data_IF_727002986060
#
_entry.id   IF_727002986060
#
_cell.length_a   1.000
_cell.length_b   1.000
_cell.length_c   1.000
_cell.angle_alpha   90.00
_cell.angle_beta   90.00
_cell.angle_gamma   90.00
#
_symmetry.space_group_name_H-M   'P 1'
#
loop_
_entity.id
_entity.type
_entity.pdbx_description
1 polymer ?
#
# COMPACT_ATOMS: atom_id res chain seq x y z
N UNK A 1 25.11 -23.41 5.94
CA UNK A 1 24.83 -23.05 4.65
C UNK A 1 24.84 -21.71 4.46
N UNK A 2 25.60 -20.49 3.95
CA UNK A 2 24.80 -18.73 4.43
C UNK A 2 23.98 -18.87 3.54
N UNK A 3 22.58 -18.40 4.14
CA UNK A 3 21.45 -17.84 3.59
C UNK A 3 21.58 -17.34 2.40
N UNK A 4 21.77 -17.40 0.87
CA UNK A 4 22.00 -16.50 -0.07
C UNK A 4 20.71 -15.86 -0.02
N UNK A 5 20.95 -14.19 0.53
CA UNK A 5 19.80 -13.44 0.20
C UNK A 5 19.64 -13.14 -1.42
N UNK A 6 18.00 -13.22 -1.73
CA UNK A 6 17.63 -13.09 -3.30
C UNK A 6 16.54 -12.23 -2.69
N UNK A 7 17.09 -11.49 -4.14
CA UNK A 7 16.03 -10.13 -4.93
C UNK A 7 15.15 -10.89 -6.15
N UNK A 8 13.93 -10.80 -5.84
CA UNK A 8 12.93 -11.31 -7.12
C UNK A 8 11.99 -10.11 -7.91
N UNK A 9 11.75 -9.96 -8.54
CA UNK A 9 10.42 -8.94 -8.62
C UNK A 9 9.03 -9.76 -8.67
N UNK A 10 8.45 -9.62 -7.66
CA UNK A 10 7.60 -9.94 -7.63
C UNK A 10 6.16 -9.90 -8.80
N UNK A 11 5.86 -10.98 -9.09
CA UNK A 11 4.66 -11.17 -9.82
C UNK A 11 3.80 -12.20 -9.30
N UNK A 12 2.52 -11.99 -8.88
CA UNK A 12 1.62 -12.44 -8.13
C UNK A 12 0.95 -13.68 -9.65
N UNK A 13 1.56 -13.68 -10.43
CA UNK A 13 1.41 -14.84 -11.76
C UNK A 13 0.02 -14.07 -12.67
N UNK A 14 0.25 -14.45 -13.92
CA UNK A 14 -0.61 -13.86 -14.90
C UNK A 14 -2.37 -14.45 -14.41
N UNK A 15 -3.34 -13.63 -14.50
CA UNK A 15 -4.45 -13.93 -14.30
C UNK A 15 -5.21 -13.17 -12.81
N UNK A 16 -3.59 -13.28 -12.00
CA UNK A 16 -3.96 -12.86 -10.37
C UNK A 16 -4.70 -11.69 -9.91
N UNK A 17 -6.12 -11.20 -9.69
CA UNK A 17 -6.49 -10.11 -9.87
C UNK A 17 -5.99 -9.06 -8.35
N UNK A 18 -5.45 -8.06 -9.19
CA UNK A 18 -4.77 -6.83 -8.24
C UNK A 18 -6.36 -6.76 -7.08
N UNK A 19 -7.48 -6.41 -7.90
CA UNK A 19 -8.32 -5.24 -7.51
C UNK A 19 -9.64 -5.95 -6.95
N UNK A 20 -10.18 -5.38 -5.65
CA UNK A 20 -11.59 -5.57 -5.39
C UNK A 20 -12.51 -5.85 -6.33
N UNK A 21 -13.15 -6.91 -6.53
CA UNK A 21 -14.34 -7.07 -7.20
C UNK A 21 -15.51 -6.61 -6.73
N UNK A 22 -16.45 -5.87 -7.44
CA UNK A 22 -17.77 -4.81 -6.76
C UNK A 22 -18.46 -6.39 -5.80
N UNK A 23 -18.15 -7.32 -6.27
CA UNK A 23 -19.31 -8.87 -5.59
C UNK A 23 -18.48 -8.73 -4.22
N UNK A 24 -17.28 -8.04 -3.80
CA UNK A 24 -16.51 -8.39 -2.89
C UNK A 24 -17.45 -7.57 -1.62
N UNK A 25 -18.40 -6.93 -2.01
CA UNK A 25 -19.47 -5.93 -1.34
C UNK A 25 -20.66 -6.72 -1.26
N UNK A 26 -21.32 -6.73 0.13
CA UNK A 26 -22.37 -6.74 -0.13
C UNK A 26 -23.38 -5.31 0.35
N UNK A 27 -24.29 -4.94 -0.88
CA UNK A 27 -24.91 -3.46 -1.12
C UNK A 27 -26.17 -3.88 -0.75
N UNK A 28 -26.91 -2.71 -0.01
CA UNK A 28 -28.30 -2.41 -0.05
C UNK A 28 -28.30 -1.34 -0.79
N UNK A 29 -28.88 -1.64 -1.98
CA UNK A 29 -29.61 0.03 -2.26
C UNK A 29 -30.20 0.78 -2.04
N UNK A 30 -30.16 2.13 -1.95
CA UNK A 30 -31.25 3.15 -1.60
C UNK A 30 -32.79 2.87 -1.85
N UNK A 31 -33.50 3.43 -1.16
CA UNK A 31 -34.94 3.52 -1.32
C UNK A 31 -35.42 4.83 -2.44
N UNK A 32 -34.86 5.73 -2.11
CA UNK A 32 -34.81 7.10 -3.09
C UNK A 32 -34.62 6.73 -4.28
N UNK A 33 -35.02 7.35 -5.31
CA UNK A 33 -34.70 7.37 -6.72
C UNK A 33 -33.28 7.97 -6.94
N UNK A 34 -32.50 8.77 -6.38
CA UNK A 34 -30.92 9.30 -6.03
C UNK A 34 -30.71 9.11 -4.56
N UNK A 35 -29.51 8.25 -4.21
CA UNK A 35 -28.96 8.69 -3.25
C UNK A 35 -28.33 9.76 -3.07
N UNK A 36 -28.81 10.42 -1.96
CA UNK A 36 -27.76 11.67 -1.37
C UNK A 36 -26.42 11.28 -0.75
N UNK A 37 -26.73 9.81 0.11
CA UNK A 37 -25.22 9.60 1.01
C UNK A 37 -25.02 7.94 0.37
N UNK A 38 -23.66 7.92 0.85
CA UNK A 38 -22.85 6.71 0.58
C UNK A 38 -22.45 6.09 1.53
N UNK A 39 -23.09 5.04 2.04
CA UNK A 39 -22.86 4.61 3.93
C UNK A 39 -21.53 3.43 3.50
N UNK A 40 -20.22 3.17 4.11
CA UNK A 40 -19.54 1.89 4.01
C UNK A 40 -19.49 1.20 5.36
N UNK A 41 -20.56 0.28 5.70
CA UNK A 41 -20.21 -0.44 6.86
C UNK A 41 -19.11 -1.17 7.26
N UNK A 42 -18.17 -0.94 8.06
CA UNK A 42 -17.24 -1.95 8.98
C UNK A 42 -17.61 -2.30 10.62
N UNK A 43 -17.37 -3.84 10.49
CA UNK A 43 -17.82 -4.41 11.45
C UNK A 43 -16.77 -5.57 11.62
N UNK A 44 -16.92 -6.27 13.02
CA UNK A 44 -16.01 -7.14 13.02
C UNK A 44 -15.61 -8.42 12.53
N UNK A 45 -16.88 -8.59 11.57
CA UNK A 45 -16.95 -9.72 10.74
C UNK A 45 -16.01 -9.17 9.51
N UNK A 46 -15.97 -8.30 8.94
CA UNK A 46 -15.15 -7.58 8.00
C UNK A 46 -13.95 -6.57 8.28
N UNK A 47 -13.47 -6.28 9.50
CA UNK A 47 -12.18 -6.28 9.87
C UNK A 47 -11.74 -7.22 10.83
N UNK A 48 -10.25 -6.84 10.73
CA UNK A 48 -9.88 -8.09 11.90
C UNK A 48 -10.45 -8.42 12.82
N UNK A 49 -10.62 -9.94 12.97
CA UNK A 49 -11.74 -10.19 14.34
C UNK A 49 -10.71 -10.01 15.50
N UNK A 50 -11.47 -9.88 16.49
CA UNK A 50 -11.14 -9.47 18.15
C UNK A 50 -10.13 -8.68 17.90
N UNK A 51 -9.41 -7.34 17.32
CA UNK A 51 -9.15 -6.39 17.80
C UNK A 51 -9.68 -5.29 17.70
N UNK A 52 -10.89 -5.42 18.66
CA UNK A 52 -11.47 -3.96 18.78
C UNK A 52 -11.21 -2.80 18.58
N UNK A 53 -9.96 -2.28 18.22
CA UNK A 53 -9.60 -1.04 18.45
C UNK A 53 -8.79 -1.25 17.09
N UNK A 54 -8.81 -0.22 16.10
CA UNK A 54 -8.07 0.58 15.19
C UNK A 54 -6.30 0.17 15.26
N UNK A 55 -5.48 -0.02 16.65
CA UNK A 55 -4.64 0.43 17.34
C UNK A 55 -3.24 -0.08 16.22
N UNK A 56 -3.47 -0.78 15.29
CA UNK A 56 -2.62 -1.06 14.45
C UNK A 56 -3.29 -0.45 12.69
N UNK A 57 -2.41 0.35 12.31
CA UNK A 57 -3.35 1.35 11.07
C UNK A 57 -2.88 0.53 10.19
N UNK A 58 -2.25 -0.44 9.53
CA UNK A 58 -2.57 -1.46 8.45
C UNK A 58 -4.00 -2.14 8.43
N UNK A 59 -4.59 -2.57 9.95
CA UNK A 59 -5.88 -2.96 10.33
C UNK A 59 -7.11 -2.05 9.77
N UNK A 60 -6.31 -1.31 9.77
CA UNK A 60 -7.79 0.25 9.53
C UNK A 60 -7.74 0.55 8.05
N UNK A 61 -6.20 0.65 7.35
CA UNK A 61 -6.30 0.48 6.06
C UNK A 61 -6.91 -0.48 5.12
N UNK A 62 -6.78 -1.89 5.95
CA UNK A 62 -7.57 -2.88 4.92
C UNK A 62 -8.93 -2.11 4.75
N UNK A 63 -9.99 -1.71 6.27
CA UNK A 63 -11.03 -1.56 5.65
C UNK A 63 -11.50 -0.01 4.85
N UNK A 64 -10.61 0.72 5.24
CA UNK A 64 -10.55 1.79 4.64
C UNK A 64 -10.44 2.33 3.36
N UNK A 65 -9.63 1.55 2.98
CA UNK A 65 -9.29 1.62 1.58
C UNK A 65 -9.78 0.63 0.36
N UNK A 66 -11.14 -0.58 1.08
CA UNK A 66 -12.02 -0.44 0.39
C UNK A 66 -13.48 0.11 0.21
N UNK A 67 -13.42 0.78 1.76
CA UNK A 67 -14.49 2.01 1.77
C UNK A 67 -14.58 2.97 0.62
N UNK A 68 -13.53 3.55 0.79
CA UNK A 68 -12.88 4.85 -0.12
C UNK A 68 -13.34 4.17 -1.41
N UNK A 69 -12.92 3.28 -2.13
CA UNK A 69 -13.37 2.56 -3.57
C UNK A 69 -14.92 2.10 -3.27
N UNK A 70 -15.47 1.83 -2.48
CA UNK A 70 -17.15 1.72 -2.51
C UNK A 70 -17.47 3.02 -3.04
N UNK A 71 -16.84 4.57 -1.87
CA UNK A 71 -17.58 5.87 -2.29
C UNK A 71 -17.59 6.31 -3.84
N UNK A 72 -16.19 5.93 -4.47
CA UNK A 72 -16.13 6.07 -5.61
C UNK A 72 -16.65 5.72 -6.70
N UNK A 73 -17.74 4.38 -6.55
CA UNK A 73 -18.61 4.23 -6.95
C UNK A 73 -20.06 5.07 -7.18
N UNK A 74 -20.31 5.74 -6.05
CA UNK A 74 -21.38 6.74 -5.89
C UNK A 74 -21.11 8.39 -5.88
N UNK A 75 -20.41 8.82 -7.35
CA UNK A 75 -19.77 10.18 -6.74
C UNK A 75 -20.47 11.04 -6.47
N UNK A 76 -22.00 10.92 -6.88
CA UNK A 76 -22.73 12.46 -6.50
C UNK A 76 -23.34 12.42 -4.83
N UNK A 77 -23.19 10.89 -4.57
CA UNK A 77 -23.47 10.89 -2.76
C UNK A 77 -22.88 11.41 -2.15
N UNK A 78 -22.82 11.62 -0.69
CA UNK A 78 -22.00 12.11 0.76
C UNK A 78 -21.29 10.87 1.22
N UNK A 79 -19.90 10.81 1.12
CA UNK A 79 -19.25 9.25 2.04
C UNK A 79 -19.73 9.79 3.43
N UNK A 80 -19.65 8.04 3.95
CA UNK A 80 -20.17 7.77 5.42
C UNK A 80 -19.63 6.33 6.10
N UNK A 81 -18.71 6.92 6.83
CA UNK A 81 -18.08 5.73 7.42
C UNK A 81 -19.36 4.98 8.63
N UNK A 82 -19.85 3.98 8.45
CA UNK A 82 -20.35 3.53 10.08
C UNK A 82 -19.79 2.08 10.24
N UNK A 83 -19.59 2.48 11.62
CA UNK A 83 -18.29 2.08 12.89
C UNK A 83 -19.36 0.93 13.45
N UNK A 84 -19.72 -0.37 12.60
CA UNK A 84 -20.87 -1.44 13.54
C UNK A 84 -20.10 -2.27 14.44
N UNK A 85 -20.48 -2.50 15.92
CA UNK A 85 -19.51 -2.80 17.02
C UNK A 85 -18.19 -2.38 17.37
N UNK A 86 -17.83 -1.13 16.92
CA UNK A 86 -16.73 -0.57 16.62
C UNK A 86 -16.66 0.54 17.40
N UNK A 87 -15.49 0.67 18.63
CA UNK A 87 -16.08 1.92 19.77
C UNK A 87 -15.89 3.28 18.77
N UNK A 88 -14.35 3.33 18.31
CA UNK A 88 -14.52 4.07 17.49
C UNK A 88 -12.72 3.91 16.91
N UNK A 89 -12.54 5.12 16.18
CA UNK A 89 -11.28 4.87 15.16
C UNK A 89 -10.42 6.64 15.80
N UNK A 90 -10.86 6.73 16.56
CA UNK A 90 -9.93 7.44 17.64
C UNK A 90 -8.62 7.12 18.39
N UNK A 91 -7.49 7.92 18.41
CA UNK A 91 -6.27 7.34 19.07
C UNK A 91 -5.46 6.89 17.64
N UNK A 92 -5.94 6.31 16.66
CA UNK A 92 -4.97 6.19 15.55
C UNK A 92 -4.56 7.28 14.60
N UNK A 93 -3.97 8.08 14.59
CA UNK A 93 -3.45 9.57 14.32
C UNK A 93 -3.47 8.98 12.49
N UNK A 94 -3.25 8.17 12.83
CA UNK A 94 -2.70 7.68 10.65
C UNK A 94 -4.23 7.74 10.03
N UNK A 95 -5.24 6.95 10.49
CA UNK A 95 -6.08 6.52 10.08
C UNK A 95 -7.70 7.48 10.12
N UNK A 96 -7.06 8.30 11.35
CA UNK A 96 -7.71 10.07 11.95
C UNK A 96 -7.80 10.37 10.09
N UNK A 97 -6.64 10.58 10.33
CA UNK A 97 -5.89 11.42 8.56
C UNK A 97 -6.32 10.99 7.25
N UNK A 98 -6.71 9.35 7.42
CA UNK A 98 -6.78 8.96 5.96
C UNK A 98 -8.31 9.21 5.88
N UNK A 99 -9.23 8.66 7.26
CA UNK A 99 -10.67 9.41 6.84
C UNK A 99 -11.21 11.01 6.19
N UNK A 100 -9.95 11.85 7.12
CA UNK A 100 -10.20 13.00 6.78
C UNK A 100 -9.71 13.24 5.17
N UNK A 101 -9.05 12.83 4.67
CA UNK A 101 -8.44 12.39 3.33
C UNK A 101 -9.20 12.46 2.12
N UNK A 102 -10.50 10.89 3.59
CA UNK A 102 -11.13 10.71 2.60
C UNK A 102 -12.41 11.49 1.83
N UNK A 103 -12.89 12.57 2.91
CA UNK A 103 -13.54 13.68 3.31
C UNK A 103 -14.58 12.86 3.66
N UNK A 104 -15.09 11.92 4.33
CA UNK A 104 -16.12 11.18 4.84
C UNK A 104 -16.90 11.25 6.26
N UNK A 105 -17.70 11.59 6.34
CA UNK A 105 -18.54 11.77 7.89
C UNK A 105 -18.21 10.17 8.60
N UNK A 106 -18.10 10.04 10.02
CA UNK A 106 -18.15 8.83 10.93
C UNK A 106 -18.88 9.08 11.67
N UNK A 107 -19.99 7.70 11.49
CA UNK A 107 -20.73 6.95 12.37
C UNK A 107 -20.37 6.07 13.36
N UNK A 108 -20.08 6.37 14.52
CA UNK A 108 -19.62 5.15 16.05
C UNK A 108 -20.45 5.02 16.73
N UNK A 109 -20.05 4.35 17.73
CA UNK A 109 -20.78 4.03 19.36
C UNK A 109 -22.39 4.20 18.84
N UNK A 110 -22.99 4.60 20.24
CA UNK A 110 -24.74 3.96 20.37
C UNK A 110 -25.43 4.85 18.92
N UNK A 111 -24.94 5.55 18.42
CA UNK A 111 -25.51 6.44 17.07
C UNK A 111 -24.96 5.01 16.17
N UNK A 112 -24.60 4.55 15.90
CA UNK A 112 -24.42 3.22 14.83
C UNK A 112 -25.14 2.28 14.88
N UNK A 113 -24.88 1.86 16.49
CA UNK A 113 -26.51 1.27 16.84
C UNK A 113 -27.94 1.20 16.52
N UNK A 114 -28.50 2.49 16.49
CA UNK A 114 -30.07 3.14 16.15
C UNK A 114 -29.94 2.99 14.58
N UNK A 115 -28.60 3.55 13.79
CA UNK A 115 -28.93 3.41 12.51
C UNK A 115 -29.41 1.11 11.89
N UNK A 116 -29.03 0.37 12.84
CA UNK A 116 -29.28 -0.86 12.80
C UNK A 116 -31.18 -1.40 13.48
N UNK A 117 -31.42 -0.80 13.85
CA UNK A 117 -32.54 -1.45 14.19
C UNK A 117 -33.79 -1.88 12.37
N UNK A 118 -34.67 -2.36 12.49
CA UNK A 118 -35.10 -3.34 11.27
C UNK A 118 -34.75 -2.57 10.20
N UNK A 119 -34.46 -2.73 8.84
CA UNK A 119 -34.39 -2.13 7.79
C UNK A 119 -35.12 -0.86 7.29
N UNK A 120 -36.48 -1.64 7.61
CA UNK A 120 -37.65 -0.59 7.36
C UNK A 120 -37.73 0.73 8.13
N UNK A 121 -37.17 0.93 9.56
CA UNK A 121 -37.45 2.02 9.98
C UNK A 121 -36.52 3.78 9.93
N UNK A 122 -35.19 2.95 9.03
CA UNK A 122 -34.12 4.11 8.67
C UNK A 122 -33.87 4.01 7.06
N UNK A 123 -34.55 3.54 6.47
CA UNK A 123 -35.06 3.73 4.46
C UNK A 123 -35.94 5.11 4.45
N UNK A 124 -36.71 5.70 5.88
CA UNK A 124 -37.51 6.68 5.61
C UNK A 124 -36.65 8.17 5.59
N UNK A 125 -35.56 7.69 6.25
CA UNK A 125 -34.77 9.09 6.86
C UNK A 125 -33.56 9.28 6.03
N UNK A 126 -33.34 8.15 4.76
CA UNK A 126 -31.69 9.21 5.20
C UNK A 126 -31.73 7.96 3.47
N UNK A 127 -31.55 9.15 2.58
CA UNK A 127 -31.04 8.30 0.99
C UNK A 127 -30.20 7.84 0.47
N UNK A 128 -29.88 6.70 1.31
CA UNK A 128 -28.18 6.14 1.23
C UNK A 128 -27.88 4.48 0.69
N UNK A 129 -27.26 4.37 -0.27
CA UNK A 129 -26.64 2.93 -0.38
C UNK A 129 -25.99 2.47 0.65
N UNK A 130 -26.03 1.77 1.01
CA UNK A 130 -24.84 1.26 1.61
C UNK A 130 -24.26 -0.23 1.39
N UNK A 131 -23.11 -0.30 1.90
CA UNK A 131 -21.89 -1.78 1.61
C UNK A 131 -21.60 -1.95 2.46
N UNK A 132 -21.10 -2.87 2.70
CA UNK A 132 -20.09 -3.59 3.62
C UNK A 132 -19.26 -4.87 3.08
N UNK A 133 -17.98 -4.48 3.39
CA UNK A 133 -17.01 -5.77 2.69
C UNK A 133 -17.52 -7.17 3.28
N UNK A 134 -17.73 -8.11 2.38
CA UNK A 134 -18.17 -9.56 2.82
C UNK A 134 -17.68 -10.48 3.79
N UNK A 135 -16.42 -10.09 3.50
CA UNK A 135 -14.89 -10.88 3.92
C UNK A 135 -13.64 -10.44 4.30
N UNK A 136 -12.58 -9.99 4.91
CA UNK A 136 -11.27 -9.51 4.99
C UNK A 136 -10.63 -10.40 3.38
N UNK A 137 -10.02 -9.71 2.66
CA UNK A 137 -10.20 -9.90 1.18
C UNK A 137 -8.61 -10.19 0.59
N UNK A 138 -8.03 -11.19 1.52
CA UNK A 138 -6.97 -12.30 1.20
C UNK A 138 -6.05 -12.17 3.12
N UNK A 139 -4.36 -12.71 2.88
CA UNK A 139 -4.29 -12.66 4.12
C UNK A 139 -2.38 -12.06 3.24
N UNK A 140 -2.16 -12.23 1.75
CA UNK A 140 -0.93 -11.83 1.50
C UNK A 140 -0.51 -13.05 0.78
N UNK A 141 -0.79 -14.31 1.23
CA UNK A 141 -0.20 -15.35 1.02
C UNK A 141 -0.22 -15.89 -0.47
N UNK A 142 0.19 -16.93 -1.41
CA UNK A 142 0.17 -16.93 -2.64
C UNK A 142 -1.53 -17.73 -2.99
N UNK A 143 -2.19 -16.70 -3.76
CA UNK A 143 -3.72 -17.15 -3.94
C UNK A 143 -4.37 -16.43 -2.98
N UNK A 144 -3.96 -16.18 -2.52
CA UNK A 144 -4.43 -15.27 -1.18
C UNK A 144 -4.68 -13.83 -1.33
N UNK A 145 -3.97 -13.50 -1.87
CA UNK A 145 -3.52 -11.89 -2.18
C UNK A 145 -4.13 -10.94 -1.50
N UNK A 146 -3.99 -10.37 -0.61
CA UNK A 146 -4.31 -8.76 0.07
C UNK A 146 -4.80 -7.76 -1.48
N UNK A 147 -6.62 -7.49 -1.58
CA UNK A 147 -6.86 -6.07 -2.44
C UNK A 147 -7.13 -5.29 -1.80
N UNK A 148 -6.77 -4.20 -1.67
CA UNK A 148 -7.05 -3.36 -0.81
C UNK A 148 -7.85 -2.31 -1.52
N UNK A 149 -8.55 -2.11 -3.05
CA UNK A 149 -9.03 -0.93 -3.66
C UNK A 149 -9.76 -2.02 -4.86
N UNK A 150 -10.74 -1.26 -5.41
CA UNK A 150 -11.65 -1.68 -6.89
C UNK A 150 -10.77 -1.45 -8.03
N UNK A 151 -9.98 -0.19 -8.21
CA UNK A 151 -9.62 0.29 -9.25
C UNK A 151 -7.94 1.26 -8.94
N UNK A 152 -7.12 1.17 -10.43
CA UNK A 152 -6.09 2.24 -10.40
C UNK A 152 -6.50 3.53 -10.14
N UNK A 153 -7.20 3.99 -10.54
CA UNK A 153 -8.52 5.47 -10.80
C UNK A 153 -8.37 5.63 -8.89
N UNK A 154 -8.70 4.73 -7.99
CA UNK A 154 -9.62 5.04 -6.89
C UNK A 154 -7.94 5.37 -6.18
N UNK A 155 -6.90 4.82 -6.00
CA UNK A 155 -5.56 4.67 -5.78
C UNK A 155 -5.02 6.47 -5.85
N UNK A 156 -5.38 6.40 -7.49
CA UNK A 156 -4.57 7.76 -8.05
C UNK A 156 -5.48 8.76 -7.47
N UNK A 157 -6.43 8.82 -7.52
CA UNK A 157 -7.35 10.18 -6.86
C UNK A 157 -6.38 10.50 -5.32
N UNK A 158 -6.82 9.16 -4.73
CA UNK A 158 -6.23 9.02 -3.57
C UNK A 158 -4.89 10.23 -3.04
N UNK A 159 -4.07 9.43 -3.97
CA UNK A 159 -2.92 10.19 -4.31
C UNK A 159 -2.78 11.65 -4.63
N UNK A 160 -3.67 12.20 -5.23
CA UNK A 160 -3.72 13.44 -5.84
C UNK A 160 -4.09 14.40 -5.28
N UNK A 161 -5.08 13.92 -4.04
CA UNK A 161 -5.38 14.88 -2.94
C UNK A 161 -4.32 14.73 -1.92
N UNK A 162 -3.21 14.02 -1.48
CA UNK A 162 -2.04 14.46 -0.77
C UNK A 162 -1.31 15.60 -1.54
N UNK A 163 -1.27 15.14 -2.49
CA UNK A 163 0.24 15.76 -3.98
C UNK A 163 -0.44 16.84 -4.55
N UNK A 164 -0.35 18.05 -4.18
CA UNK A 164 -0.79 19.23 -5.27
C UNK A 164 0.85 19.23 -5.76
N UNK A 165 1.81 19.15 -7.09
CA UNK A 165 2.50 19.31 -7.77
C UNK A 165 4.17 18.60 -6.73
N UNK A 166 4.54 17.25 -7.35
CA UNK A 166 6.21 17.30 -6.89
C UNK A 166 6.37 17.09 -8.58
N UNK A 167 7.27 18.08 -8.87
CA UNK A 167 8.07 18.28 -10.21
C UNK A 167 9.45 17.88 -9.78
N UNK A 168 10.09 16.61 -9.57
CA UNK A 168 10.89 16.10 -8.78
C UNK A 168 12.23 15.87 -9.93
N UNK A 169 12.66 16.96 -10.67
CA UNK A 169 13.95 17.56 -11.91
C UNK A 169 15.44 16.83 -10.91
N UNK A 170 15.90 15.76 -11.70
CA UNK A 170 17.22 16.29 -11.55
C UNK A 170 17.44 15.22 -10.08
N UNK A 171 17.06 14.75 -9.16
CA UNK A 171 17.63 13.82 -8.12
C UNK A 171 16.85 12.41 -8.02
N UNK A 172 18.06 11.65 -8.42
CA UNK A 172 17.23 10.29 -8.07
C UNK A 172 17.36 9.91 -6.43
N UNK A 173 15.92 9.61 -6.04
CA UNK A 173 15.97 9.85 -4.53
C UNK A 173 15.67 8.41 -3.89
N UNK A 174 16.28 8.02 -3.09
CA UNK A 174 16.21 6.59 -2.65
C UNK A 174 15.62 6.75 -1.29
N UNK A 175 14.59 6.00 -0.80
CA UNK A 175 14.68 6.06 1.01
C UNK A 175 14.81 4.86 1.43
N UNK A 176 15.25 4.53 2.29
CA UNK A 176 15.63 3.78 3.33
C UNK A 176 14.58 3.99 4.62
N UNK A 177 13.46 3.23 4.74
CA UNK A 177 12.45 3.21 6.38
C UNK A 177 12.46 2.31 6.75
N UNK A 178 13.78 2.19 7.73
CA UNK A 178 13.69 0.89 8.80
C UNK A 178 12.27 1.17 9.47
N UNK A 179 12.72 0.49 10.51
CA UNK A 179 11.50 -0.12 11.68
C UNK A 179 12.06 -0.29 13.31
N UNK A 180 11.78 0.72 13.78
CA UNK A 180 11.77 0.08 15.69
C UNK A 180 11.29 -1.43 15.86
N UNK A 181 12.31 -1.89 16.97
CA UNK A 181 11.76 -3.03 17.16
C UNK A 181 11.99 -4.31 16.30
N UNK A 182 11.29 -4.83 16.24
CA UNK A 182 11.45 -6.36 15.14
C UNK A 182 11.09 -6.16 13.45
N UNK A 183 11.97 -6.78 13.04
CA UNK A 183 12.45 -6.49 11.61
C UNK A 183 12.77 -5.64 11.14
N UNK A 184 13.53 -5.03 12.02
CA UNK A 184 14.10 -3.84 11.56
C UNK A 184 15.71 -4.30 10.85
N UNK A 185 16.25 -3.13 9.79
CA UNK A 185 17.50 -3.17 9.01
C UNK A 185 18.62 -3.07 9.99
N UNK A 186 18.99 -4.30 10.62
CA UNK A 186 20.26 -4.29 11.42
C UNK A 186 21.99 -3.89 11.02
N UNK A 187 21.95 -3.53 9.35
CA UNK A 187 22.99 -3.65 8.50
C UNK A 187 22.50 -2.29 7.87
N UNK A 188 21.33 -1.45 8.04
CA UNK A 188 20.74 -0.52 7.48
C UNK A 188 22.21 0.89 6.96
N UNK A 189 22.65 0.80 7.50
CA UNK A 189 24.38 1.92 6.97
C UNK A 189 25.32 1.27 5.99
N UNK A 190 25.46 0.34 5.78
CA UNK A 190 25.81 -0.60 4.89
C UNK A 190 24.94 -0.65 3.84
N UNK A 191 23.75 -0.95 3.88
CA UNK A 191 23.22 -1.03 2.86
C UNK A 191 22.91 0.14 2.20
N UNK A 192 23.08 1.35 2.89
CA UNK A 192 22.87 2.92 2.30
C UNK A 192 23.90 3.54 1.33
N UNK A 193 25.21 3.14 2.03
CA UNK A 193 26.66 3.14 1.35
C UNK A 193 26.55 2.36 0.42
N UNK A 194 26.35 1.19 -0.06
CA UNK A 194 25.92 0.56 -1.26
C UNK A 194 25.15 1.02 -2.35
N UNK A 195 23.92 1.31 -1.46
CA UNK A 195 22.96 1.76 -2.78
C UNK A 195 23.74 3.00 -3.06
N UNK A 196 24.28 4.05 -2.50
CA UNK A 196 24.93 5.32 -2.57
C UNK A 196 26.19 4.87 -3.79
N UNK A 197 27.09 4.36 -3.41
CA UNK A 197 28.00 3.72 -3.98
C UNK A 197 27.74 3.02 -5.65
N UNK A 198 26.77 2.26 -5.78
CA UNK A 198 26.41 1.85 -6.86
C UNK A 198 25.60 2.53 -7.71
N UNK A 199 25.10 3.59 -7.66
CA UNK A 199 23.94 4.32 -8.41
C UNK A 199 24.74 5.28 -8.55
N UNK A 200 25.68 5.76 -8.11
CA UNK A 200 26.76 7.33 -8.10
C UNK A 200 27.70 6.31 -9.46
N UNK A 201 27.90 5.37 -9.29
CA UNK A 201 28.57 4.77 -10.72
C UNK A 201 28.16 4.47 -11.71
N UNK A 202 26.51 3.95 -11.80
CA UNK A 202 26.18 4.11 -12.80
C UNK A 202 25.91 5.60 -13.41
N UNK A 203 25.61 6.50 -12.77
CA UNK A 203 25.26 8.12 -13.39
C UNK A 203 27.00 8.67 -13.68
N UNK A 204 27.87 8.36 -13.20
CA UNK A 204 29.28 8.38 -14.12
C UNK A 204 29.69 7.98 -15.14
N UNK A 205 29.36 6.71 -15.39
CA UNK A 205 29.56 6.00 -16.76
C UNK A 205 28.45 6.71 -17.51
N UNK A 206 27.11 7.12 -17.38
CA UNK A 206 25.94 6.99 -18.45
C UNK A 206 26.32 8.59 -18.72
N UNK A 207 27.24 9.31 -18.39
CA UNK A 207 27.44 10.63 -19.18
C UNK A 207 27.97 10.78 -20.76
N UNK A 208 28.48 9.18 -21.57
CA UNK A 208 29.03 8.90 -22.50
C UNK A 208 27.64 8.57 -23.29
N UNK A 209 26.75 8.05 -23.01
CA UNK A 209 25.95 6.84 -23.86
C UNK A 209 24.32 7.07 -23.73
N UNK A 210 23.62 7.10 -24.73
CA UNK A 210 22.07 7.63 -24.25
C UNK A 210 21.36 7.09 -23.53
N UNK A 211 21.54 5.67 -22.34
CA UNK A 211 20.82 5.31 -21.60
C UNK A 211 20.14 5.86 -20.79
N UNK A 212 18.72 5.73 -20.09
CA UNK A 212 17.80 6.49 -18.99
C UNK A 212 18.21 7.35 -18.14
N UNK A 213 19.32 6.78 -17.59
CA UNK A 213 19.73 7.50 -16.15
C UNK A 213 20.27 8.55 -16.89
N UNK A 214 20.80 9.59 -17.71
CA UNK A 214 21.31 10.75 -18.13
C UNK A 214 20.32 11.83 -17.14
N UNK A 215 18.78 11.69 -17.01
CA UNK A 215 18.26 12.52 -16.77
C UNK A 215 17.97 13.01 -14.71
N UNK A 216 19.62 12.40 -14.37
CA UNK A 216 19.43 12.40 -12.50
C UNK A 216 20.51 13.41 -12.99
N UNK A 217 20.78 14.55 -11.88
CA UNK A 217 22.52 15.10 -11.97
C UNK A 217 22.76 14.83 -10.26
N UNK A 218 21.48 14.07 -9.94
CA UNK A 218 22.16 13.80 -8.12
C UNK A 218 21.82 12.47 -7.98
N UNK A 219 22.11 11.79 -6.91
CA UNK A 219 21.34 10.52 -6.57
C UNK A 219 21.98 10.98 -4.99
N UNK A 220 20.24 11.35 -4.35
CA UNK A 220 20.43 11.35 -3.05
C UNK A 220 19.62 10.10 -2.04
N UNK A 221 20.39 9.64 -0.66
CA UNK A 221 20.27 8.50 -0.48
C UNK A 221 19.94 8.75 1.07
N UNK A 222 18.38 8.94 1.49
CA UNK A 222 17.68 8.74 2.89
C UNK A 222 17.43 7.96 3.81
N UNK A 223 18.43 7.68 4.71
CA UNK A 223 17.58 6.55 5.74
C UNK A 223 16.71 7.13 7.01
N UNK A 224 15.11 6.60 7.07
CA UNK A 224 14.34 6.97 8.13
C UNK A 224 14.86 6.02 9.21
N UNK A 225 14.87 5.82 10.30
CA UNK A 225 15.01 5.01 11.68
C UNK A 225 13.46 4.31 11.68
N UNK A 226 12.27 5.21 11.58
CA UNK A 226 11.08 4.41 12.03
C UNK A 226 10.17 6.00 11.33
N UNK A 227 8.85 5.27 10.68
CA UNK A 227 8.17 6.29 10.21
C UNK A 227 7.23 6.13 11.21
N UNK A 228 7.17 5.20 12.18
CA UNK A 228 6.10 5.10 13.07
C UNK A 228 5.94 6.47 13.61
N UNK A 229 7.01 7.39 14.28
CA UNK A 229 6.74 8.70 14.84
C UNK A 229 6.32 10.07 13.82
N UNK A 230 5.78 9.53 12.85
CA UNK A 230 6.07 10.80 11.55
C UNK A 230 4.27 10.99 11.07
N UNK A 231 3.81 11.96 11.29
CA UNK A 231 2.53 12.24 11.29
C UNK A 231 2.35 11.43 9.38
N UNK A 232 1.12 11.40 9.55
CA UNK A 232 0.23 10.99 8.34
C UNK A 232 0.44 11.10 6.98
N UNK A 233 0.78 12.93 6.90
CA UNK A 233 0.95 13.57 5.82
C UNK A 233 2.49 13.30 5.43
N UNK A 234 3.77 13.36 6.64
CA UNK A 234 4.84 13.42 6.44
C UNK A 234 5.12 12.15 5.86
N UNK A 235 4.35 10.97 6.21
CA UNK A 235 4.83 9.53 5.78
C UNK A 235 4.36 9.49 4.36
N UNK A 236 3.36 10.16 3.84
CA UNK A 236 3.04 10.11 2.17
C UNK A 236 3.58 10.87 1.30
N UNK A 237 4.09 12.06 2.41
CA UNK A 237 5.07 12.63 1.47
C UNK A 237 6.43 12.26 1.36
N UNK A 238 7.45 11.98 2.22
CA UNK A 238 8.49 11.14 2.47
C UNK A 238 8.38 9.73 0.93
N UNK A 239 6.80 9.02 1.20
CA UNK A 239 7.41 7.74 0.31
C UNK A 239 6.69 8.44 -1.41
N UNK A 240 5.92 9.51 -1.21
CA UNK A 240 5.91 10.10 -2.37
C UNK A 240 7.04 10.61 -3.11
N UNK A 241 7.98 11.37 -2.78
CA UNK A 241 9.34 11.90 -3.04
C UNK A 241 10.08 10.88 -3.44
N UNK A 242 9.88 9.70 -3.05
CA UNK A 242 11.13 8.38 -3.61
C UNK A 242 10.86 8.03 -5.05
N UNK A 243 11.87 7.81 -5.58
CA UNK A 243 12.09 6.87 -6.87
C UNK A 243 12.56 5.47 -6.42
N UNK A 244 13.31 5.19 -5.80
CA UNK A 244 13.24 4.05 -4.52
C UNK A 244 12.88 3.51 -3.23
N UNK A 245 11.97 2.58 -2.90
CA UNK A 245 12.10 2.60 -1.57
C UNK A 245 12.24 1.35 -1.03
N UNK A 246 13.01 0.92 -0.05
CA UNK A 246 13.59 -0.09 0.70
C UNK A 246 12.92 -0.41 1.71
N UNK A 247 12.15 -1.02 2.54
CA UNK A 247 11.39 -1.28 3.73
C UNK A 247 11.19 -2.61 4.19
N UNK A 248 11.41 -2.84 5.76
CA UNK A 248 11.38 -4.49 5.77
C UNK A 248 9.32 -4.55 6.17
N UNK A 249 9.75 -5.95 5.89
CA UNK A 249 7.96 -5.63 5.97
C UNK A 249 7.37 -5.77 7.23
N UNK A 250 6.31 -4.90 7.16
CA UNK A 250 5.33 -4.86 8.15
C UNK A 250 4.40 -3.93 8.07
N UNK A 251 3.69 -3.15 9.01
CA UNK A 251 2.59 -2.68 8.85
C UNK A 251 2.91 -1.07 8.53
N UNK A 252 4.16 -0.16 8.92
CA UNK A 252 4.92 0.77 7.66
C UNK A 252 4.30 0.60 6.34
N UNK A 253 4.88 -0.49 5.69
CA UNK A 253 4.19 -1.12 4.18
C UNK A 253 2.84 -0.47 3.49
N UNK A 254 1.96 -0.48 4.81
CA UNK A 254 0.72 0.37 4.22
C UNK A 254 1.11 1.70 3.28
N UNK A 255 2.12 2.55 3.50
CA UNK A 255 2.51 3.43 2.98
C UNK A 255 2.79 3.02 2.01
N UNK A 256 3.32 2.21 1.36
CA UNK A 256 2.90 2.58 -0.39
C UNK A 256 1.78 2.25 -1.56
N UNK A 257 0.97 2.89 -0.64
CA UNK A 257 -0.30 3.41 -1.23
C UNK A 257 0.38 4.80 -1.77
N UNK A 258 1.22 5.67 -0.54
CA UNK A 258 1.42 7.02 -1.90
C UNK A 258 2.64 6.80 -2.23
N UNK A 259 3.13 5.77 -2.80
CA UNK A 259 4.05 5.50 -4.11
C UNK A 259 3.51 5.69 -5.21
N UNK A 260 4.24 6.70 -6.08
CA UNK A 260 4.13 7.20 -7.59
C UNK A 260 4.44 6.37 -8.30
N UNK A 261 3.31 6.44 -9.43
CA UNK A 261 3.66 5.24 -10.39
C UNK A 261 5.02 4.98 -10.33
N UNK A 262 5.41 3.69 -10.92
CA UNK A 262 6.65 3.73 -11.92
C UNK A 262 7.95 3.84 -10.34
N UNK A 263 7.37 4.50 -9.38
CA UNK A 263 8.16 3.83 -8.31
C UNK A 263 8.86 2.46 -7.97
N UNK A 264 10.00 1.86 -7.92
CA UNK A 264 9.87 0.97 -7.29
C UNK A 264 10.88 0.50 -5.49
N UNK A 265 10.04 -0.53 -5.37
CA UNK A 265 9.67 -0.64 -3.30
C UNK A 265 10.27 -2.11 -3.67
N UNK A 266 11.55 -2.17 -2.89
CA UNK A 266 11.96 -4.10 -2.44
C UNK A 266 11.25 -3.45 -0.86
N UNK A 267 10.65 -4.96 -0.70
CA UNK A 267 9.99 -5.41 0.98
C UNK A 267 11.14 -6.48 1.37
N UNK A 268 11.95 -5.88 2.05
CA UNK A 268 12.80 -7.00 2.55
C UNK A 268 11.88 -8.02 3.94
N UNK A 269 11.91 -9.26 4.07
CA UNK A 269 10.85 -10.22 4.79
C UNK A 269 12.31 -11.20 5.86
N UNK A 270 11.63 -11.50 7.09
CA UNK A 270 11.97 -12.81 7.39
C UNK A 270 12.23 -13.93 6.18
N UNK A 271 12.98 -14.63 7.52
CA UNK A 271 12.97 -16.30 6.99
C UNK A 271 12.12 -16.42 7.48
N UNK A 272 11.01 -17.52 6.40
CA UNK A 272 10.06 -18.09 7.23
C UNK A 272 8.31 -17.48 7.60
N UNK A 273 8.67 -15.78 7.32
CA UNK A 273 7.84 -14.83 7.11
C UNK A 273 7.65 -14.37 5.79
N UNK A 274 7.13 -14.77 4.74
CA UNK A 274 7.27 -14.29 3.48
C UNK A 274 5.71 -13.99 2.69
N UNK A 275 4.98 -13.26 3.03
CA UNK A 275 3.45 -12.14 2.59
C UNK A 275 3.67 -11.55 1.44
N UNK A 276 4.21 -11.30 0.42
CA UNK A 276 3.97 -10.86 -0.59
C UNK A 276 2.68 -10.12 -1.32
N UNK A 277 2.39 -10.81 -1.33
CA UNK A 277 0.40 -10.66 -1.82
C UNK A 277 -0.19 -9.48 -0.36
N UNK A 278 0.76 -9.27 0.59
CA UNK A 278 0.06 -8.66 1.41
C UNK A 278 0.60 -6.78 1.01
N UNK A 279 1.58 -6.35 1.22
CA UNK A 279 1.51 -4.83 0.95
C UNK A 279 2.11 -4.57 -0.15
N UNK A 280 2.69 -5.41 -1.11
CA UNK A 280 3.28 -5.19 -2.16
C UNK A 280 2.10 -4.93 -3.19
N UNK A 281 0.63 -5.85 -2.84
CA UNK A 281 -0.33 -5.48 -3.61
C UNK A 281 -0.71 -3.73 -3.76
N UNK A 282 -0.46 -3.37 -2.65
CA UNK A 282 -0.54 -1.79 -3.00
C UNK A 282 0.14 -1.22 -3.32
N UNK A 283 1.64 -1.86 -3.26
CA UNK A 283 2.36 -1.07 -4.80
C UNK A 283 1.88 -1.03 -5.93
N UNK A 284 1.70 -2.59 -5.82
CA UNK A 284 0.77 -2.37 -7.80
C UNK A 284 -0.47 -1.63 -8.14
N UNK A 285 -1.10 -1.70 -7.01
CA UNK A 285 -2.26 -0.99 -7.47
C UNK A 285 -2.17 0.67 -7.44
N UNK A 286 -0.84 0.86 -6.88
CA UNK A 286 -0.23 2.43 -7.48
C UNK A 286 0.30 2.46 -8.61
N UNK A 287 0.39 1.58 -9.57
CA UNK A 287 1.40 1.23 -10.33
C UNK A 287 2.72 1.21 -10.19
N UNK A 288 3.05 1.27 -8.53
CA UNK A 288 4.50 0.76 -8.60
C UNK A 288 5.51 -0.54 -8.81
N UNK A 289 6.51 -0.45 -8.64
CA UNK A 289 7.22 -2.22 -9.09
C UNK A 289 7.56 -2.94 -8.01
N UNK A 290 6.44 -3.63 -7.95
CA UNK A 290 7.39 -4.65 -6.14
C UNK A 290 8.48 -5.03 -6.84
N UNK A 291 9.50 -5.73 -5.52
CA UNK A 291 10.77 -6.84 -5.33
C UNK A 291 10.52 -6.86 -4.15
N UNK A 292 11.10 -8.28 -3.48
CA UNK A 292 10.96 -8.93 -2.67
C UNK A 292 12.45 -9.23 -2.34
N UNK A 293 12.90 -9.00 -1.18
CA UNK A 293 14.27 -9.73 -0.92
C UNK A 293 13.87 -10.99 0.39
N UNK A 294 14.70 -11.92 0.06
CA UNK A 294 14.36 -13.10 0.97
C UNK A 294 16.01 -13.62 1.13
N UNK A 295 16.15 -14.25 2.83
CA UNK A 295 16.66 -15.12 2.79
C UNK A 295 16.66 -16.48 2.65
N UNK A 296 17.05 -16.98 1.20
CA UNK A 296 16.63 -18.08 1.27
C UNK A 296 15.98 -18.64 -0.60
N UNK A 297 15.81 -19.98 -0.64
CA UNK A 297 15.01 -19.94 -2.40
C UNK A 297 13.97 -20.33 -2.68
N UNK A 298 12.88 -21.07 -1.40
CA UNK A 298 11.93 -21.32 -1.29
C UNK A 298 10.70 -20.66 -0.49
N UNK A 299 10.72 -19.51 -0.89
CA UNK A 299 10.23 -18.31 0.74
C UNK A 299 8.93 -18.72 0.64
N UNK A 300 7.83 -19.48 -0.06
CA UNK A 300 6.49 -20.01 0.26
C UNK A 300 6.90 -21.06 1.01
N UNK A 301 7.58 -22.45 1.08
CA UNK A 301 8.00 -23.48 1.65
C UNK A 301 8.32 -23.47 3.07
N UNK A 302 9.58 -22.29 3.20
CA UNK A 302 9.68 -22.28 4.35
C UNK A 302 8.57 -21.09 5.04
N UNK A 303 7.95 -20.36 4.85
CA UNK A 303 6.52 -19.70 5.53
C UNK A 303 5.84 -21.17 5.78
N UNK A 304 5.37 -21.94 5.27
CA UNK A 304 4.61 -22.78 5.51
C UNK A 304 4.95 -23.93 6.56
N UNK A 305 6.42 -24.18 6.41
CA UNK A 305 6.66 -24.50 7.69
C UNK A 305 6.66 -23.94 8.91
N UNK A 306 6.57 -22.60 8.57
CA UNK A 306 6.68 -21.92 10.24
C UNK A 306 5.18 -21.17 10.15
N UNK A 307 4.49 -22.12 9.78
CA UNK A 307 2.62 -21.33 9.74
C UNK A 307 1.94 -21.80 11.12
N UNK A 308 2.88 -21.88 12.29
CA UNK A 308 2.43 -22.39 13.54
C UNK A 308 2.49 -20.77 14.02
N UNK A 309 1.41 -20.61 15.05
CA UNK A 309 1.03 -19.26 15.95
C UNK A 309 2.67 -18.95 16.03
N UNK A 310 3.28 -19.83 17.06
CA UNK A 310 4.43 -19.09 17.70
C UNK A 310 5.69 -19.27 16.65
N UNK A 311 5.93 -19.85 15.84
CA UNK A 311 6.95 -19.75 14.49
C UNK A 311 6.88 -19.09 14.13
N UNK A 312 5.13 -18.52 13.63
CA UNK A 312 5.41 -17.07 12.80
C UNK A 312 5.49 -15.69 13.51
N UNK A 313 5.33 -15.92 15.02
CA UNK A 313 6.00 -15.22 15.97
C UNK A 313 7.35 -14.86 15.91
N UNK A 314 7.71 -15.85 16.31
CA UNK A 314 9.43 -15.91 16.24
C UNK A 314 10.12 -15.63 14.89
N UNK A 315 9.58 -16.20 13.57
CA UNK A 315 10.36 -15.86 12.41
C UNK A 315 10.19 -13.97 12.14
N UNK A 316 9.02 -13.11 12.48
CA UNK A 316 8.63 -11.90 12.60
C UNK A 316 9.23 -11.07 13.56
N UNK A 317 10.18 -12.02 14.68
CA UNK A 317 10.77 -10.65 15.86
C UNK A 317 12.26 -10.83 15.55
N UNK A 318 13.03 -11.12 14.39
CA UNK A 318 14.15 -11.27 14.00
C UNK A 318 14.58 -9.89 13.30
N UNK A 319 16.00 -9.50 13.59
CA UNK A 319 16.25 -8.26 12.72
C UNK A 319 16.86 -8.96 11.55
N UNK A 320 16.50 -8.43 10.40
CA UNK A 320 16.64 -8.32 9.00
C UNK A 320 18.63 -7.97 8.48
N UNK A 321 19.24 -8.80 8.43
CA UNK A 321 20.38 -7.89 7.60
C UNK A 321 20.30 -8.51 6.24
N UNK A 322 19.87 -8.14 5.37
CA UNK A 322 20.00 -8.18 3.46
C UNK A 322 21.64 -8.18 3.28
N UNK A 323 21.84 -8.66 2.12
CA UNK A 323 23.25 -8.37 1.45
C UNK A 323 23.53 -7.18 1.02
N UNK A 324 24.09 -6.16 1.39
CA UNK A 324 23.65 -4.79 0.67
C UNK A 324 24.91 -5.05 -1.17
N UNK A 325 25.49 -6.06 -1.36
CA UNK A 325 25.49 -6.03 -2.47
C UNK A 325 24.66 -6.36 -3.62
N UNK A 326 23.54 -7.18 -2.66
CA UNK A 326 22.49 -7.82 -4.13
C UNK A 326 21.34 -6.57 -4.16
N UNK A 327 21.62 -5.89 -2.57
CA UNK A 327 20.18 -4.79 -2.64
C UNK A 327 20.97 -3.85 -3.55
N UNK A 328 22.20 -3.61 -3.51
CA UNK A 328 23.40 -2.45 -4.76
C UNK A 328 22.59 -2.74 -6.22
N UNK A 329 22.92 -4.26 -6.44
CA UNK A 329 22.62 -4.66 -7.59
C UNK A 329 21.70 -4.69 -8.33
N UNK A 330 19.66 -4.89 -7.16
CA UNK A 330 18.62 -4.75 -7.08
C UNK A 330 18.49 -3.04 -7.76
N UNK A 331 19.01 -2.16 -7.35
CA UNK A 331 18.73 -0.98 -7.40
C UNK A 331 19.06 -0.69 -8.74
N UNK A 332 20.24 -0.34 -9.15
CA UNK A 332 20.38 -0.42 -10.68
C UNK A 332 19.32 -0.99 -11.74
N UNK A 333 18.99 -2.45 -11.45
CA UNK A 333 18.03 -2.55 -12.15
C UNK A 333 16.89 -2.20 -12.27
N UNK A 334 16.51 -1.65 -11.24
CA UNK A 334 15.08 -1.33 -10.25
C UNK A 334 15.26 0.23 -11.09
N UNK A 335 16.05 0.85 -11.27
CA UNK A 335 16.65 2.53 -11.70
C UNK A 335 15.72 2.28 -13.24
N UNK A 336 16.50 1.28 -13.92
CA UNK A 336 16.61 1.45 -15.47
C UNK A 336 14.74 0.95 -15.43
N UNK A 337 14.22 -0.22 -14.84
CA UNK A 337 12.59 -0.41 -14.57
C UNK A 337 12.06 0.54 -14.65
N UNK A 338 11.99 1.74 -13.79
CA UNK A 338 11.28 2.33 -13.17
C UNK A 338 11.45 3.49 -14.31
N UNK A 339 12.75 3.67 -14.90
CA UNK A 339 12.43 4.76 -16.19
C UNK A 339 12.15 4.49 -17.38
N UNK A 340 12.37 2.65 -17.73
CA UNK A 340 11.66 2.12 -18.52
C UNK A 340 9.80 2.62 -18.72
N UNK A 341 8.87 2.58 -17.23
CA UNK A 341 7.89 2.53 -16.52
C UNK A 341 7.02 3.80 -16.89
N UNK A 342 8.20 4.77 -16.64
CA UNK A 342 7.58 5.92 -17.07
C UNK A 342 7.82 6.55 -18.44
N UNK A 343 8.75 5.91 -19.07
CA UNK A 343 8.19 6.14 -20.62
C UNK A 343 7.19 5.72 -21.22
N UNK A 344 6.90 4.33 -20.96
CA UNK A 344 5.75 4.00 -21.95
C UNK A 344 3.99 4.48 -20.73
N UNK A 345 4.14 5.31 -19.61
CA UNK A 345 3.26 5.94 -18.99
C UNK A 345 3.04 7.01 -20.01
N UNK A 346 4.04 7.67 -20.30
CA UNK A 346 4.01 8.86 -21.26
C UNK A 346 4.29 8.85 -22.63
N UNK A 347 4.26 7.96 -22.69
CA UNK A 347 4.00 7.45 -24.02
C UNK A 347 2.48 6.71 -24.56
N UNK A 348 1.87 6.36 -23.13
CA UNK A 348 0.30 5.56 -23.37
C UNK A 348 -0.48 6.92 -22.72
N UNK A 349 -0.27 7.75 -22.37
CA UNK A 349 -0.84 9.22 -22.00
C UNK A 349 -1.58 9.54 -22.84
N UNK A 350 -0.99 9.61 -24.46
CA UNK A 350 -1.62 9.55 -26.02
C UNK A 350 -2.68 9.08 -25.98
N UNK A 351 -3.39 8.83 -24.65
CA UNK A 351 -4.83 8.11 -25.26
C UNK A 351 -5.66 9.25 -26.60
N UNK A 352 -6.34 8.37 -27.73
CA UNK A 352 -7.13 9.38 -28.78
C UNK A 352 -8.21 9.63 -28.01
N UNK A 353 -8.38 11.75 -28.04
CA UNK A 353 -9.66 12.13 -27.61
C UNK A 353 -10.36 11.43 -26.88
N UNK A 354 -11.14 11.17 -26.06
CA UNK A 354 -12.37 10.79 -25.67
C UNK A 354 -13.49 10.98 -26.71
N UNK A 355 -14.18 10.35 -27.28
CA UNK A 355 -15.61 10.34 -28.32
C UNK A 355 -16.72 10.66 -27.02
N UNK A 356 -17.25 11.72 -26.85
CA UNK A 356 -18.07 11.68 -26.05
C UNK A 356 -18.93 10.49 -25.88
N UNK A 357 -19.34 9.65 -25.39
CA UNK A 357 -20.56 8.99 -25.08
C UNK A 357 -21.74 9.91 -24.49
N UNK A 358 -22.35 9.92 -25.05
CA UNK A 358 -24.03 10.82 -25.16
C UNK A 358 -24.67 9.61 -24.44
#
# INVERSE_FOLDING_TARGET
>A
MRNAWRITRWDPGAGTPTYLLASAFTVTPSLCAQATRVDCVIDSSNSIRGTTNFRHFAHAAESLLACWSFFRRYPAARPRLVLKDLRSIDGVIWAESLVRLMGCEVLGGIRAWQYYLPMATLNAAGCAVRGALRQRSGNGYKGREMKWLMSESDASELQQRLHRNHTAGGVLRVGIANRRGSRNLSNVDAVAAALSSALRSVQASSRGGGDGLQHFMRVDVNVVADLGGWTFLEQATWVSAQMLVVMPHGAGSVNYLFARPCTAILEVYPFGYYLPGEYLNLARAVGALGYTAYPGDTPYNDTDRHSSPAARYQARSVSLAPDPARVAEWAVEAVAASAQCRRHQSQGARAPPREAFA
#
